data_IF_138080809802
#
_entry.id   IF_138080809802
#
_cell.length_a   1.000
_cell.length_b   1.000
_cell.length_c   1.000
_cell.angle_alpha   90.00
_cell.angle_beta   90.00
_cell.angle_gamma   90.00
#
_symmetry.space_group_name_H-M   'P 1'
#
loop_
_entity.id
_entity.type
_entity.pdbx_description
1 polymer ?
#
# COMPACT_ATOMS: atom_id res chain seq x y z
N UNK A 1 -4.64 -2.66 25.68
CA UNK A 1 -4.15 -2.38 24.44
C UNK A 1 -4.13 -1.37 23.93
N UNK A 2 -2.65 -0.89 23.62
CA UNK A 2 -2.10 0.25 23.29
C UNK A 2 -3.47 1.20 21.98
N UNK A 3 -3.63 2.19 22.42
CA UNK A 3 -4.31 3.09 21.06
C UNK A 3 -2.69 3.61 20.36
N UNK A 4 -2.83 3.19 18.77
CA UNK A 4 -1.62 3.73 18.14
C UNK A 4 -2.74 5.32 17.69
N UNK A 5 -2.09 6.57 18.77
CA UNK A 5 -2.64 7.61 18.38
C UNK A 5 -2.30 7.94 16.86
N UNK A 6 -3.33 8.22 15.99
CA UNK A 6 -3.10 8.59 14.96
C UNK A 6 -3.21 7.64 13.82
N UNK A 7 -2.87 6.23 14.02
CA UNK A 7 -3.20 5.36 13.32
C UNK A 7 -4.27 5.73 12.18
N UNK A 8 -3.26 5.80 10.57
CA UNK A 8 -4.57 5.64 9.24
C UNK A 8 -5.74 7.74 9.26
N UNK A 9 -4.69 8.39 9.77
CA UNK A 9 -4.71 9.30 9.46
C UNK A 9 -4.43 9.75 8.25
N UNK A 10 -2.94 9.72 8.09
CA UNK A 10 -2.14 9.62 6.77
C UNK A 10 -2.12 9.21 6.02
N UNK A 11 -2.69 9.57 4.22
CA UNK A 11 -2.70 9.39 3.37
C UNK A 11 -1.54 8.21 3.01
N UNK A 12 -1.78 7.13 2.91
CA UNK A 12 -1.06 6.47 2.22
C UNK A 12 -0.22 6.57 0.84
N UNK A 13 0.98 6.54 1.13
CA UNK A 13 1.91 6.74 -0.14
C UNK A 13 2.46 5.70 -1.18
N UNK A 14 2.87 5.56 -2.22
CA UNK A 14 3.33 4.86 -2.78
C UNK A 14 4.92 4.72 -1.95
N UNK A 15 5.66 5.46 -1.36
CA UNK A 15 7.06 5.62 -0.83
C UNK A 15 6.56 5.07 0.28
N UNK A 16 5.48 4.70 1.01
CA UNK A 16 4.83 4.11 2.28
C UNK A 16 5.01 2.19 1.84
N UNK A 17 4.39 2.23 1.03
CA UNK A 17 4.03 1.00 0.55
C UNK A 17 5.21 0.53 -0.04
N UNK A 18 6.35 0.74 -0.72
CA UNK A 18 7.52 -0.18 -1.37
C UNK A 18 8.14 0.41 -0.06
N UNK A 19 8.45 0.46 1.05
CA UNK A 19 9.25 0.80 2.00
C UNK A 19 8.33 -0.17 2.83
N UNK A 20 7.55 -0.85 2.60
CA UNK A 20 6.66 -1.28 3.88
C UNK A 20 6.73 -3.21 2.98
N UNK A 21 7.16 -2.83 1.80
CA UNK A 21 7.46 -4.37 1.50
C UNK A 21 8.60 -4.41 1.09
N UNK A 22 9.46 -3.55 1.11
CA UNK A 22 11.19 -3.15 0.92
C UNK A 22 11.68 -4.34 2.65
N UNK A 23 10.91 -4.14 3.77
CA UNK A 23 11.29 -4.24 5.05
C UNK A 23 11.05 -5.97 4.92
N UNK A 24 10.20 -6.79 4.37
CA UNK A 24 9.86 -7.95 3.93
C UNK A 24 10.34 -8.65 3.08
N UNK A 25 10.79 -8.26 2.12
CA UNK A 25 11.30 -9.07 1.16
C UNK A 25 12.94 -8.82 -0.01
N UNK A 26 12.98 -7.78 1.23
CA UNK A 26 13.84 -6.72 0.38
C UNK A 26 13.98 -5.29 -0.39
N UNK A 27 15.09 -4.68 -0.20
CA UNK A 27 14.48 -2.92 -1.44
C UNK A 27 14.98 -3.51 -2.78
N UNK A 28 15.56 -4.25 -3.28
CA UNK A 28 15.62 -3.89 -4.60
C UNK A 28 14.34 -5.22 -4.90
N UNK A 29 14.21 -6.31 -4.75
CA UNK A 29 12.89 -6.99 -4.88
C UNK A 29 11.54 -5.78 -5.01
N UNK A 30 11.33 -5.39 -3.52
CA UNK A 30 10.01 -4.16 -3.53
C UNK A 30 9.87 -3.47 -4.80
N UNK A 31 11.37 -2.77 -4.81
CA UNK A 31 10.67 -1.75 -5.87
C UNK A 31 10.82 -2.27 -7.45
N UNK A 32 11.50 -3.43 -7.92
CA UNK A 32 10.92 -4.45 -8.66
C UNK A 32 9.71 -5.29 -9.23
N UNK A 33 9.21 -5.54 -7.72
CA UNK A 33 7.62 -6.03 -7.79
C UNK A 33 6.71 -5.00 -7.89
N UNK A 34 7.14 -3.64 -7.45
CA UNK A 34 6.14 -2.90 -7.28
C UNK A 34 6.18 -2.28 -8.54
N UNK A 35 7.08 -1.94 -9.67
CA UNK A 35 7.37 -1.52 -10.74
C UNK A 35 6.34 -2.37 -11.56
N UNK A 36 6.42 -3.33 -11.68
CA UNK A 36 6.09 -4.25 -12.54
C UNK A 36 4.95 -4.34 -12.14
N UNK A 37 3.93 -4.38 -10.73
CA UNK A 37 2.74 -4.50 -10.46
C UNK A 37 2.22 -3.13 -11.31
N UNK A 38 2.95 -1.45 -11.31
CA UNK A 38 2.37 -0.98 -11.48
C UNK A 38 2.05 -0.81 -13.37
N UNK A 39 3.36 -1.24 -13.89
CA UNK A 39 3.42 -1.33 -15.20
C UNK A 39 1.87 -2.67 -15.69
N UNK A 40 2.00 -3.29 -14.99
CA UNK A 40 1.38 -4.41 -15.32
C UNK A 40 -0.60 -3.60 -15.82
N UNK A 41 -0.55 -3.08 -14.75
CA UNK A 41 -1.42 -2.41 -14.39
C UNK A 41 -2.19 -1.04 -15.39
N UNK A 42 -1.08 -0.64 -16.28
CA UNK A 42 -1.30 0.50 -17.23
C UNK A 42 -1.19 1.70 -16.36
N UNK A 43 -0.55 1.48 -14.98
CA UNK A 43 -0.50 2.66 -14.08
C UNK A 43 1.12 3.65 -14.39
N UNK A 44 1.02 4.44 -13.95
CA UNK A 44 2.24 5.57 -14.45
C UNK A 44 2.88 5.78 -12.82
N UNK A 45 3.78 5.96 -12.02
CA UNK A 45 4.75 6.17 -10.75
C UNK A 45 4.61 7.95 -11.15
N UNK A 46 4.80 8.07 -9.78
CA UNK A 46 4.09 7.47 -8.39
C UNK A 46 2.69 7.45 -8.18
N UNK A 47 2.60 6.37 -7.98
CA UNK A 47 0.75 6.23 -7.66
C UNK A 47 0.14 6.87 -6.49
N UNK A 48 -0.61 7.96 -6.63
CA UNK A 48 -1.21 8.67 -5.90
C UNK A 48 -2.65 9.22 -5.16
N UNK A 49 -3.28 8.17 -6.26
CA UNK A 49 -4.55 7.78 -5.72
C UNK A 49 -4.49 6.52 -4.84
N UNK A 50 -5.57 6.39 -3.54
CA UNK A 50 -6.11 5.41 -2.80
C UNK A 50 -6.27 4.57 -3.32
N UNK A 51 -7.37 4.25 -4.72
CA UNK A 51 -7.71 3.46 -5.11
C UNK A 51 -6.92 2.87 -6.47
N UNK A 52 -5.75 3.71 -6.76
CA UNK A 52 -4.53 3.09 -7.21
C UNK A 52 -3.56 2.05 -6.54
N UNK A 53 -3.05 2.89 -5.80
CA UNK A 53 -2.22 2.19 -4.81
C UNK A 53 -3.26 0.39 -3.93
N UNK A 54 -4.64 0.77 -3.62
CA UNK A 54 -5.37 -0.69 -3.34
C UNK A 54 -4.89 -1.44 -4.43
N UNK A 55 -5.42 -1.22 -5.98
CA UNK A 55 -4.92 -2.42 -6.86
C UNK A 55 -3.64 -2.69 -7.33
N UNK A 56 -2.48 -1.96 -6.96
CA UNK A 56 -1.35 -2.39 -6.90
C UNK A 56 -1.35 -2.97 -5.83
N UNK A 57 -1.59 -2.84 -4.52
CA UNK A 57 -1.53 -3.85 -3.61
C UNK A 57 -2.02 -5.55 -3.35
N UNK A 58 -3.24 -5.27 -4.25
CA UNK A 58 -3.95 -6.59 -4.72
C UNK A 58 -3.14 -7.30 -5.45
N UNK A 59 -2.65 -6.60 -6.59
CA UNK A 59 -1.85 -7.36 -7.58
C UNK A 59 -0.34 -8.07 -7.29
N UNK A 60 0.22 -7.07 -6.22
CA UNK A 60 1.28 -7.86 -5.57
C UNK A 60 1.46 -8.65 -5.08
N UNK A 61 -0.02 -8.82 -4.33
CA UNK A 61 -0.22 -10.10 -3.28
C UNK A 61 -0.45 -11.55 -4.25
N UNK A 62 -0.53 -11.52 -5.80
CA UNK A 62 -0.92 -12.59 -6.38
C UNK A 62 1.13 -13.40 -6.44
N UNK A 63 2.29 -12.64 -6.61
CA UNK A 63 3.12 -13.11 -6.60
C UNK A 63 4.10 -13.87 -5.30
N UNK A 64 3.91 -13.91 -3.80
CA UNK A 64 4.46 -14.82 -2.92
C UNK A 64 3.92 -14.66 -1.79
N UNK A 65 4.12 -15.35 -0.88
CA UNK A 65 3.39 -15.37 0.50
C UNK A 65 3.88 -14.07 1.91
N UNK A 66 5.14 -13.62 1.41
CA UNK A 66 5.57 -12.17 1.70
C UNK A 66 5.23 -10.93 1.53
N UNK A 67 5.22 -10.97 -0.39
CA UNK A 67 4.49 -9.85 -0.76
C UNK A 67 2.76 -10.03 -0.72
N UNK A 68 2.64 -11.32 -0.10
CA UNK A 68 0.84 -11.33 0.32
C UNK A 68 0.55 -10.60 1.66
N UNK A 69 1.40 -10.70 2.47
CA UNK A 69 1.34 -9.98 3.72
C UNK A 69 1.72 -9.03 3.64
N UNK A 70 2.21 -7.95 3.00
CA UNK A 70 2.91 -6.50 2.59
C UNK A 70 1.68 -5.88 1.98
N UNK A 71 1.26 -6.89 1.04
CA UNK A 71 0.03 -5.85 0.09
C UNK A 71 -1.33 -5.92 1.00
N UNK A 72 -1.61 -7.04 1.94
CA UNK A 72 -2.72 -6.86 2.80
C UNK A 72 -2.52 -6.06 3.94
N UNK A 73 -1.39 -5.86 4.24
CA UNK A 73 -1.32 -4.78 5.18
C UNK A 73 -1.75 -3.43 4.93
N UNK A 74 -0.90 -2.98 3.41
CA UNK A 74 -1.53 -1.92 3.07
C UNK A 74 -2.65 -2.01 2.53
N UNK A 75 -3.55 -2.99 2.12
CA UNK A 75 -4.81 -2.41 1.79
C UNK A 75 -5.86 -2.37 3.36
N UNK A 76 -5.14 -2.66 4.24
CA UNK A 76 -6.06 -2.39 5.77
C UNK A 76 -5.46 -0.93 5.92
N UNK A 77 -4.77 -0.82 5.70
CA UNK A 77 -4.02 0.67 5.96
C UNK A 77 -4.60 1.41 4.76
N UNK A 78 -5.13 1.46 3.93
CA UNK A 78 -5.92 2.13 2.68
C UNK A 78 -7.13 2.07 3.03
N UNK A 79 -7.70 1.04 3.45
CA UNK A 79 -9.11 0.93 3.93
C UNK A 79 -9.49 1.72 5.23
N UNK A 80 -8.42 1.60 6.07
CA UNK A 80 -8.49 2.48 7.15
C UNK A 80 -8.64 4.13 6.91
N UNK A 81 -7.56 4.07 6.19
CA UNK A 81 -7.42 5.88 6.11
C UNK A 81 -8.75 6.09 5.04
N UNK A 82 -9.16 5.35 3.93
CA UNK A 82 -10.48 5.75 3.74
C UNK A 82 -12.06 5.59 4.35
N UNK A 83 -11.81 5.27 5.21
CA UNK A 83 -13.28 5.19 6.45
C UNK A 83 -12.83 6.33 6.85
N UNK A 84 -11.63 6.79 7.99
CA UNK A 84 -11.38 7.75 8.62
C UNK A 84 -11.95 9.24 8.20
N UNK A 85 -11.36 9.17 6.69
CA UNK A 85 -11.93 10.48 5.76
C UNK A 85 -13.21 10.89 5.92
N UNK A 86 -13.83 9.43 5.59
CA UNK A 86 -15.26 9.78 5.65
C UNK A 86 -15.82 10.68 6.94
N UNK A 87 -15.27 10.47 8.08
CA UNK A 87 -15.95 11.00 9.56
C UNK A 87 -15.31 12.06 9.72
N UNK A 88 -14.17 12.79 9.03
CA UNK A 88 -13.81 14.32 9.28
C UNK A 88 -14.92 15.28 8.35
N UNK A 89 -15.77 15.72 9.66
CA UNK A 89 -16.72 16.93 8.87
C UNK A 89 -15.75 17.84 7.92
N UNK A 90 -16.60 18.31 6.60
CA UNK A 90 -16.01 19.39 6.12
C UNK A 90 -16.21 20.43 6.54
#
# INVERSE_FOLDING_TARGET
MARIENYGHDMPTEQDAVKALADLIGPQMAEGLWTLAVQALGMRRPVTSPAELRRVAEHVMEVGELSRVAGRSLKVRIITYEALARTVPS
#
